data_IF_003739773914
#
_entry.id   IF_003739773914
#
_cell.length_a   1.000
_cell.length_b   1.000
_cell.length_c   1.000
_cell.angle_alpha   90.00
_cell.angle_beta   90.00
_cell.angle_gamma   90.00
#
_symmetry.space_group_name_H-M   'P 1'
#
loop_
_entity.id
_entity.type
_entity.pdbx_description
1 polymer ?
#
# COMPACT_ATOMS: atom_id res chain seq x y z
N UNK A 1 -27.72 24.66 -60.30
CA UNK A 1 -27.55 24.70 -58.71
C UNK A 1 -28.02 23.25 -58.88
N UNK A 2 -26.91 22.17 -59.40
CA UNK A 2 -26.47 21.21 -58.02
C UNK A 2 -27.55 21.13 -57.22
N UNK A 3 -27.71 19.56 -57.10
CA UNK A 3 -27.48 18.65 -57.30
C UNK A 3 -27.38 18.10 -55.70
N UNK A 4 -28.64 17.28 -55.22
CA UNK A 4 -27.99 16.53 -53.79
C UNK A 4 -28.78 15.04 -53.61
N UNK A 5 -27.80 14.14 -53.93
CA UNK A 5 -28.18 12.78 -54.55
C UNK A 5 -28.22 12.19 -52.81
N UNK A 6 -29.52 11.90 -52.53
CA UNK A 6 -29.44 11.36 -51.14
C UNK A 6 -29.24 9.76 -51.19
N UNK A 7 -27.96 9.32 -50.76
CA UNK A 7 -27.45 8.20 -50.51
C UNK A 7 -27.77 6.98 -49.79
N UNK A 8 -29.13 6.01 -50.02
CA UNK A 8 -29.57 4.95 -49.66
C UNK A 8 -28.40 4.43 -48.73
N UNK A 9 -28.22 3.68 -47.48
CA UNK A 9 -28.19 2.99 -47.22
C UNK A 9 -28.39 1.71 -47.28
N UNK A 10 -27.32 0.67 -47.30
CA UNK A 10 -28.17 -0.70 -47.17
C UNK A 10 -27.74 -1.70 -46.15
N UNK A 11 -28.17 -2.71 -45.22
CA UNK A 11 -27.25 -3.08 -44.39
C UNK A 11 -26.44 -3.95 -44.76
N UNK A 12 -25.63 -4.29 -43.94
CA UNK A 12 -24.24 -4.59 -43.98
C UNK A 12 -24.87 -6.81 -43.29
N UNK A 13 -24.77 -7.04 -44.36
CA UNK A 13 -25.27 -8.90 -43.97
C UNK A 13 -23.90 -9.51 -43.21
N UNK A 14 -24.60 -10.13 -42.22
CA UNK A 14 -23.54 -11.17 -41.35
C UNK A 14 -23.61 -12.26 -42.00
N UNK A 15 -22.77 -12.93 -42.28
CA UNK A 15 -22.26 -14.18 -43.02
C UNK A 15 -21.11 -14.42 -42.64
N UNK A 16 -21.15 -15.64 -41.60
CA UNK A 16 -20.45 -16.55 -41.37
C UNK A 16 -18.93 -17.04 -41.34
N UNK A 17 -17.94 -16.74 -40.93
CA UNK A 17 -16.75 -17.92 -40.62
C UNK A 17 -16.79 -18.50 -39.77
N UNK A 18 -16.38 -19.95 -40.55
CA UNK A 18 -16.49 -21.56 -40.13
C UNK A 18 -15.19 -21.47 -38.96
N UNK A 19 -14.96 -22.51 -38.25
CA UNK A 19 -14.44 -23.40 -37.94
C UNK A 19 -12.79 -23.01 -38.01
N UNK A 20 -11.96 -22.88 -36.94
CA UNK A 20 -10.53 -23.10 -37.37
C UNK A 20 -9.92 -23.56 -36.05
N UNK A 21 -9.63 -24.60 -35.30
CA UNK A 21 -8.91 -25.27 -33.90
C UNK A 21 -7.63 -24.72 -34.05
N UNK A 22 -7.32 -24.17 -32.59
CA UNK A 22 -6.09 -23.66 -32.15
C UNK A 22 -5.89 -23.83 -30.60
N UNK A 23 -5.56 -24.83 -29.91
CA UNK A 23 -4.86 -25.04 -28.87
C UNK A 23 -5.03 -23.81 -28.14
N UNK A 24 -5.29 -25.08 -26.81
CA UNK A 24 -4.81 -23.79 -25.35
C UNK A 24 -3.76 -23.12 -25.17
N UNK A 25 -3.75 -21.92 -24.77
CA UNK A 25 -2.84 -21.57 -24.14
C UNK A 25 -2.91 -20.99 -22.89
N UNK A 26 -2.42 -20.95 -21.83
CA UNK A 26 -2.52 -21.08 -20.67
C UNK A 26 -2.89 -19.31 -20.07
N UNK A 27 -3.15 -19.25 -18.65
CA UNK A 27 -3.45 -18.21 -18.40
C UNK A 27 -1.82 -17.23 -18.17
N UNK A 28 -1.74 -15.98 -18.46
CA UNK A 28 -0.54 -15.33 -17.88
C UNK A 28 -0.21 -15.56 -16.48
N UNK A 29 0.11 -16.44 -15.65
CA UNK A 29 0.52 -16.48 -14.20
C UNK A 29 2.06 -16.33 -14.14
N UNK A 30 2.71 -15.41 -13.84
CA UNK A 30 3.79 -15.67 -13.43
C UNK A 30 4.94 -14.59 -14.41
N UNK A 31 4.95 -12.99 -14.10
CA UNK A 31 5.70 -11.99 -14.32
C UNK A 31 5.80 -10.99 -13.04
N UNK A 32 5.46 -11.07 -12.06
CA UNK A 32 5.64 -10.44 -10.56
C UNK A 32 6.20 -11.16 -9.47
N UNK A 33 6.56 -12.16 -9.63
CA UNK A 33 7.11 -12.71 -8.64
C UNK A 33 8.56 -12.73 -8.73
N UNK A 34 9.36 -11.60 -9.38
CA UNK A 34 11.11 -11.25 -9.03
C UNK A 34 11.35 -10.36 -8.81
N UNK A 35 10.67 -9.02 -7.58
CA UNK A 35 10.53 -8.58 -7.02
C UNK A 35 10.31 -8.70 -5.46
N UNK A 36 10.07 -10.11 -5.17
CA UNK A 36 10.37 -10.39 -3.85
C UNK A 36 11.87 -11.49 -3.11
N UNK A 37 12.59 -11.05 -3.90
CA UNK A 37 14.32 -10.87 -3.46
C UNK A 37 14.44 -10.40 -2.17
N UNK A 38 14.33 -11.01 -0.95
CA UNK A 38 14.72 -10.18 0.05
C UNK A 38 16.20 -9.90 -0.51
N UNK A 39 16.68 -8.41 0.31
CA UNK A 39 18.17 -8.25 -0.05
C UNK A 39 18.80 -8.82 1.48
N UNK A 40 19.46 -10.10 1.21
CA UNK A 40 20.41 -11.10 1.22
C UNK A 40 21.87 -10.32 1.57
N UNK A 41 22.21 -9.58 2.22
CA UNK A 41 23.22 -9.17 2.31
C UNK A 41 23.37 -7.67 2.45
N UNK A 42 23.65 -6.98 3.70
CA UNK A 42 25.55 -7.54 4.41
C UNK A 42 25.08 -7.65 6.07
N UNK A 43 25.72 -8.45 6.61
CA UNK A 43 25.68 -8.37 7.66
C UNK A 43 26.64 -6.58 8.02
N UNK A 44 26.61 -6.18 8.35
CA UNK A 44 26.96 -5.14 9.36
C UNK A 44 26.92 -5.81 10.63
N UNK A 45 27.79 -6.20 11.22
CA UNK A 45 27.21 -6.54 12.75
C UNK A 45 27.97 -5.00 13.61
N UNK A 46 26.90 -4.44 13.98
CA UNK A 46 26.40 -3.61 14.93
C UNK A 46 25.06 -3.93 14.98
N UNK A 47 25.33 -3.73 16.70
CA UNK A 47 23.80 -4.00 17.83
C UNK A 47 23.48 -2.76 17.91
N UNK A 48 23.19 -2.40 17.02
CA UNK A 48 22.13 -1.22 17.22
C UNK A 48 20.82 -1.84 17.11
N UNK A 49 19.89 -1.06 18.18
CA UNK A 49 18.17 -1.81 17.71
C UNK A 49 18.16 -0.83 16.40
N UNK A 50 18.14 -1.70 15.43
CA UNK A 50 17.69 -0.98 13.80
C UNK A 50 16.06 -0.58 13.78
N UNK A 51 16.48 0.57 14.74
CA UNK A 51 14.78 1.45 14.57
C UNK A 51 15.03 1.89 13.05
N UNK A 52 13.39 1.83 12.58
CA UNK A 52 13.38 2.75 11.14
C UNK A 52 12.90 1.23 10.29
N UNK A 53 12.52 0.38 11.07
CA UNK A 53 11.67 -0.83 10.41
C UNK A 53 10.25 -0.36 10.24
N UNK A 54 9.90 -0.76 8.63
CA UNK A 54 8.85 0.09 8.35
C UNK A 54 7.95 -1.54 7.37
N UNK A 55 6.74 -1.68 7.65
CA UNK A 55 5.87 -2.63 7.26
C UNK A 55 4.74 -1.72 6.19
N UNK A 56 5.23 -1.96 4.94
CA UNK A 56 3.75 -1.02 4.26
C UNK A 56 2.62 -2.53 3.75
N UNK A 57 1.64 -2.14 4.35
CA UNK A 57 0.68 -3.05 3.85
C UNK A 57 -0.70 -2.52 3.29
N UNK A 58 -0.68 -2.85 2.04
CA UNK A 58 -1.10 -2.91 0.36
C UNK A 58 -2.43 -2.88 0.70
N UNK A 59 -3.72 -1.67 0.40
CA UNK A 59 -4.98 -2.13 0.23
C UNK A 59 -5.72 -3.03 -0.57
N UNK A 60 -6.82 -3.05 -0.87
CA UNK A 60 -7.41 -4.18 -2.28
C UNK A 60 -7.31 -3.87 -3.16
N UNK A 61 -7.05 -2.27 -3.77
CA UNK A 61 -6.98 -2.11 -5.21
C UNK A 61 -5.90 -2.75 -5.82
N UNK A 62 -6.44 -3.24 -7.27
CA UNK A 62 -5.11 -3.52 -7.98
C UNK A 62 -3.90 -2.94 -8.34
N UNK A 63 -4.01 -1.39 -7.57
CA UNK A 63 -2.83 -1.05 -8.03
C UNK A 63 -2.33 -0.73 -6.49
N UNK A 64 -2.55 -0.98 -5.72
CA UNK A 64 -2.22 -0.77 -4.17
C UNK A 64 -0.82 -1.69 -4.10
N UNK A 65 -1.40 -2.76 -4.14
CA UNK A 65 0.40 -3.58 -4.12
C UNK A 65 1.41 -2.96 -5.36
N UNK A 66 1.76 -2.31 -5.97
CA UNK A 66 2.32 -1.33 -7.01
C UNK A 66 2.68 -0.11 -6.22
N UNK A 67 1.92 0.91 -5.45
CA UNK A 67 1.75 1.55 -4.80
C UNK A 67 2.73 1.58 -3.60
N UNK A 68 3.28 0.00 -3.10
CA UNK A 68 3.50 -0.44 -1.62
C UNK A 68 5.21 -0.82 -2.19
N UNK A 69 5.00 -1.30 -3.48
CA UNK A 69 6.67 -1.49 -4.17
C UNK A 69 7.08 -0.28 -4.69
N UNK A 70 6.45 0.93 -4.33
CA UNK A 70 7.40 2.13 -5.03
C UNK A 70 7.62 2.80 -3.59
N UNK A 71 6.90 2.62 -2.79
CA UNK A 71 6.77 3.31 -1.24
C UNK A 71 8.38 2.25 -0.69
N UNK A 72 8.11 1.19 -0.69
CA UNK A 72 9.79 0.39 -0.20
C UNK A 72 10.98 1.05 -0.81
N UNK A 73 10.94 0.75 -2.04
CA UNK A 73 12.30 1.52 -3.03
C UNK A 73 12.92 2.71 -2.40
N UNK A 74 11.61 3.93 -2.44
CA UNK A 74 11.89 4.96 -1.62
C UNK A 74 12.33 5.18 -0.45
N UNK A 75 11.80 4.39 0.37
CA UNK A 75 12.48 4.08 1.77
C UNK A 75 13.52 3.94 2.40
N UNK A 76 14.03 2.45 1.42
CA UNK A 76 15.08 1.89 1.41
C UNK A 76 16.10 3.02 0.38
N UNK A 77 16.11 4.29 -0.02
CA UNK A 77 17.15 5.12 -0.48
C UNK A 77 17.15 6.16 0.55
N UNK A 78 16.75 5.88 1.51
CA UNK A 78 16.05 7.13 2.44
C UNK A 78 16.71 6.51 3.94
N UNK A 79 17.18 5.35 3.91
CA UNK A 79 17.94 4.71 4.98
C UNK A 79 16.89 3.76 5.66
N UNK A 80 15.91 3.68 5.68
CA UNK A 80 14.80 2.82 6.39
C UNK A 80 15.25 1.31 5.56
N UNK A 81 15.08 0.34 6.63
CA UNK A 81 14.58 -1.10 6.47
C UNK A 81 13.26 -1.35 6.38
N UNK A 82 12.29 -1.45 4.64
CA UNK A 82 11.05 -2.06 4.29
C UNK A 82 11.17 -3.16 4.26
N UNK A 83 9.53 -3.75 4.40
CA UNK A 83 9.28 -5.15 3.80
C UNK A 83 7.39 -4.49 3.19
N UNK A 84 7.34 -5.34 3.07
CA UNK A 84 5.29 -5.52 2.11
C UNK A 84 4.93 -7.13 2.56
N UNK A 85 3.91 -6.82 3.06
CA UNK A 85 3.01 -7.85 3.31
C UNK A 85 1.94 -7.93 1.89
N UNK A 86 1.15 -9.11 2.16
CA UNK A 86 -0.25 -9.09 1.83
C UNK A 86 -0.97 -8.39 2.37
N UNK A 87 -2.66 -7.84 1.82
CA UNK A 87 -3.69 -7.18 2.99
C UNK A 87 -4.36 -8.40 3.91
N UNK A 88 -4.38 -9.50 3.71
CA UNK A 88 -4.77 -11.02 4.35
C UNK A 88 -4.28 -11.01 5.72
N UNK A 89 -2.38 -10.82 5.43
CA UNK A 89 -1.64 -10.88 6.25
C UNK A 89 -2.34 -10.29 7.63
N UNK A 90 -2.76 -9.03 7.66
CA UNK A 90 -3.87 -8.32 8.73
C UNK A 90 -5.14 -8.33 8.56
N UNK A 91 -5.37 -9.52 8.41
CA UNK A 91 -6.81 -10.16 8.22
C UNK A 91 -7.15 -10.70 9.74
N UNK A 92 -8.52 -10.81 10.44
CA UNK A 92 -8.57 -12.02 11.44
C UNK A 92 -7.87 -12.80 11.37
N UNK A 93 -7.83 -13.85 10.54
CA UNK A 93 -6.89 -14.97 10.68
C UNK A 93 -5.59 -15.13 10.23
N UNK A 94 -5.09 -13.85 9.88
CA UNK A 94 -3.63 -13.51 9.19
C UNK A 94 -2.77 -12.81 10.25
N UNK A 95 -3.55 -11.98 11.11
CA UNK A 95 -3.02 -10.76 12.06
C UNK A 95 -1.90 -11.06 13.43
N UNK A 96 -2.11 -12.88 14.51
CA UNK A 96 -2.04 -13.45 14.98
C UNK A 96 -0.18 -14.05 14.59
N UNK A 97 -0.04 -14.26 13.41
CA UNK A 97 1.10 -14.45 12.54
C UNK A 97 2.03 -13.22 12.43
N UNK A 98 1.36 -12.27 12.58
CA UNK A 98 2.22 -11.20 12.27
C UNK A 98 3.64 -11.45 12.96
N UNK A 99 4.80 -11.32 12.63
CA UNK A 99 6.11 -11.18 12.97
C UNK A 99 6.13 -9.28 13.27
N UNK A 100 6.09 -8.98 14.30
CA UNK A 100 6.00 -7.55 14.61
C UNK A 100 6.60 -6.81 15.69
N UNK A 101 7.82 -7.38 16.48
CA UNK A 101 8.84 -7.39 17.58
C UNK A 101 9.69 -6.46 17.00
N UNK A 102 10.05 -6.45 16.16
CA UNK A 102 10.60 -5.75 15.01
C UNK A 102 10.35 -4.56 14.12
N UNK A 103 9.08 -4.03 14.31
CA UNK A 103 8.46 -3.25 13.20
C UNK A 103 8.62 -1.58 14.60
N UNK A 104 8.75 -0.64 13.79
CA UNK A 104 7.81 0.88 14.13
C UNK A 104 7.18 1.40 13.92
N UNK A 105 7.10 1.32 12.14
CA UNK A 105 6.31 2.46 11.59
C UNK A 105 5.32 1.06 10.49
N UNK A 106 3.80 0.94 10.39
CA UNK A 106 3.14 0.52 9.30
C UNK A 106 2.47 1.64 8.74
N UNK A 107 2.91 1.47 7.65
CA UNK A 107 2.12 2.14 6.43
C UNK A 107 1.20 1.57 5.78
N UNK A 108 -0.37 2.14 5.61
CA UNK A 108 -1.29 1.71 4.78
C UNK A 108 -1.56 2.20 3.69
N UNK A 109 -1.33 1.49 2.99
CA UNK A 109 -1.47 2.45 1.50
C UNK A 109 -3.06 1.59 0.60
N UNK A 110 -3.67 2.84 0.22
CA UNK A 110 -4.75 2.84 -0.38
C UNK A 110 -4.97 3.65 -1.68
N UNK A 111 -4.88 3.25 -2.92
CA UNK A 111 -4.87 4.44 -3.64
C UNK A 111 -6.30 5.06 -3.81
N UNK A 112 -7.04 3.96 -4.05
CA UNK A 112 -8.86 4.38 -4.34
C UNK A 112 -9.57 3.43 -2.91
N UNK A 113 -10.33 3.58 -2.30
CA UNK A 113 -11.32 3.09 -1.46
C UNK A 113 -12.32 3.24 -1.51
N UNK A 114 -13.10 2.46 -1.79
CA UNK A 114 -14.88 3.06 -1.78
C UNK A 114 -15.60 2.74 -0.22
N UNK A 115 -16.20 3.74 -0.35
CA UNK A 115 -17.09 3.81 1.02
C UNK A 115 -16.61 4.46 1.96
N UNK A 116 -17.34 3.02 3.28
CA UNK A 116 -17.21 3.57 5.06
C UNK A 116 -15.99 3.62 5.23
N UNK A 117 -14.97 3.71 5.54
CA UNK A 117 -13.86 3.43 6.11
C UNK A 117 -14.03 2.76 7.39
N UNK A 118 -14.77 1.89 7.51
CA UNK A 118 -15.02 0.86 8.21
C UNK A 118 -13.76 -0.20 8.10
N UNK A 119 -13.96 -0.62 7.54
CA UNK A 119 -12.58 -1.92 6.89
C UNK A 119 -11.28 -1.06 7.22
N UNK A 120 -10.98 0.27 6.92
CA UNK A 120 -9.92 0.78 7.44
C UNK A 120 -9.58 0.73 9.22
N UNK A 121 -10.24 1.21 9.62
CA UNK A 121 -10.96 1.40 11.08
C UNK A 121 -10.51 0.02 11.52
N UNK A 122 -11.41 -0.64 11.47
CA UNK A 122 -11.05 -2.22 12.23
C UNK A 122 -9.80 -3.22 11.85
N UNK A 123 -8.80 -2.88 10.63
CA UNK A 123 -7.50 -3.26 10.19
C UNK A 123 -6.72 -2.19 11.35
N UNK A 124 -6.80 -0.84 11.30
CA UNK A 124 -5.70 -0.07 12.57
C UNK A 124 -6.09 -0.76 13.78
N UNK A 125 -7.42 -0.76 13.89
CA UNK A 125 -7.75 -0.90 15.24
C UNK A 125 -7.09 -2.68 16.33
N UNK A 126 -7.08 -3.86 14.90
CA UNK A 126 -6.48 -5.04 15.30
C UNK A 126 -4.70 -5.23 14.73
N UNK A 127 -4.13 -3.69 14.16
CA UNK A 127 -2.86 -3.41 13.84
C UNK A 127 -2.64 -3.09 15.52
N UNK A 128 -2.80 -2.16 15.76
CA UNK A 128 -2.90 -1.47 16.97
C UNK A 128 -2.85 -2.70 18.73
N UNK A 129 -3.96 -3.42 18.35
CA UNK A 129 -4.13 -4.24 19.59
C UNK A 129 -2.77 -5.47 18.89
N UNK A 130 -2.44 -5.70 18.17
CA UNK A 130 -0.98 -6.90 18.01
C UNK A 130 0.17 -6.47 17.99
N UNK A 131 0.36 -4.66 17.74
CA UNK A 131 1.62 -3.88 17.64
C UNK A 131 1.70 -2.71 18.62
N UNK A 132 1.09 -2.74 19.67
CA UNK A 132 0.69 -1.41 20.29
C UNK A 132 1.85 -0.39 20.87
N UNK A 133 3.24 -0.74 20.09
CA UNK A 133 4.10 0.26 20.52
C UNK A 133 4.14 1.08 18.70
N UNK A 134 3.78 0.45 17.60
CA UNK A 134 4.27 1.39 16.09
C UNK A 134 3.02 2.38 16.22
N UNK A 135 3.62 3.03 14.95
CA UNK A 135 3.60 4.46 14.41
C UNK A 135 2.70 3.66 13.61
N UNK A 136 1.43 4.20 13.03
CA UNK A 136 0.85 3.85 12.04
C UNK A 136 0.48 5.29 11.30
N UNK A 137 0.39 5.11 9.81
CA UNK A 137 0.60 6.03 8.82
C UNK A 137 -0.48 5.22 7.72
N UNK A 138 -1.62 6.55 7.31
CA UNK A 138 -2.39 6.09 6.29
C UNK A 138 -2.02 7.01 4.87
N UNK A 139 -1.72 6.61 3.69
CA UNK A 139 -1.40 7.23 2.64
C UNK A 139 -2.94 6.71 1.80
N UNK A 140 -3.83 8.03 1.44
CA UNK A 140 -4.93 7.86 0.78
C UNK A 140 -4.82 8.80 -0.38
N UNK A 141 -5.25 8.38 -1.54
CA UNK A 141 -4.71 9.04 -2.94
C UNK A 141 -5.71 10.02 -3.48
N UNK A 142 -7.18 9.50 -2.95
CA UNK A 142 -8.52 10.16 -3.41
C UNK A 142 -8.51 11.53 -3.14
N UNK A 143 -8.38 12.52 -3.83
CA UNK A 143 -8.73 14.23 -4.09
C UNK A 143 -10.21 14.25 -3.06
N UNK A 144 -10.90 13.38 -3.10
CA UNK A 144 -12.34 13.35 -2.63
C UNK A 144 -12.21 12.61 -0.81
N UNK A 145 -11.38 11.79 -0.37
CA UNK A 145 -11.04 10.98 0.26
C UNK A 145 -10.55 11.48 1.49
N UNK A 146 -9.57 12.56 1.70
CA UNK A 146 -8.98 13.08 2.66
C UNK A 146 -10.02 13.85 3.40
N UNK A 147 -10.50 14.80 2.62
CA UNK A 147 -11.66 15.84 2.87
C UNK A 147 -12.93 15.26 3.15
N UNK A 148 -13.23 14.12 3.42
CA UNK A 148 -14.39 13.50 3.63
C UNK A 148 -14.56 13.03 4.72
N UNK A 149 -13.16 12.72 5.42
CA UNK A 149 -12.91 12.38 6.66
C UNK A 149 -12.88 13.27 7.66
N UNK A 150 -14.02 13.77 8.21
CA UNK A 150 -13.98 14.48 9.33
C UNK A 150 -12.78 14.23 10.24
N UNK A 151 -12.06 15.43 11.24
CA UNK A 151 -11.11 15.00 12.08
C UNK A 151 -11.89 14.10 12.97
N UNK A 152 -13.27 13.90 13.39
CA UNK A 152 -13.82 12.66 14.30
C UNK A 152 -13.34 10.99 13.50
N UNK A 153 -13.64 11.09 12.38
CA UNK A 153 -13.73 10.18 11.49
C UNK A 153 -12.40 9.60 11.44
N UNK A 154 -11.28 10.51 11.12
CA UNK A 154 -10.03 10.53 11.59
C UNK A 154 -9.12 10.16 12.80
N UNK A 155 -9.54 10.56 13.97
CA UNK A 155 -9.60 10.29 15.68
C UNK A 155 -9.93 8.43 15.74
N UNK A 156 -11.05 8.80 15.34
CA UNK A 156 -11.82 7.27 15.66
C UNK A 156 -11.01 6.23 14.42
N UNK A 157 -10.46 6.07 13.87
CA UNK A 157 -9.39 5.51 13.19
C UNK A 157 -8.03 5.02 13.95
N UNK A 158 -7.39 6.07 14.25
CA UNK A 158 -6.16 5.94 15.10
C UNK A 158 -4.73 5.74 14.74
N UNK A 159 -5.20 6.55 13.38
CA UNK A 159 -3.92 6.56 12.68
C UNK A 159 -3.26 7.83 13.26
N UNK A 160 -1.57 8.06 12.88
CA UNK A 160 -1.19 9.25 13.70
C UNK A 160 -1.23 10.20 12.22
N UNK A 161 -0.72 9.63 10.83
CA UNK A 161 -0.69 10.78 10.03
C UNK A 161 -1.99 10.16 8.75
N UNK A 162 -2.47 11.39 8.01
CA UNK A 162 -2.53 11.13 6.80
C UNK A 162 -2.29 11.58 5.64
N UNK A 163 -1.44 11.03 4.56
CA UNK A 163 -0.92 11.74 3.65
C UNK A 163 -1.85 10.96 2.21
N UNK A 164 -1.26 12.09 1.50
CA UNK A 164 -2.09 12.51 0.14
C UNK A 164 -1.34 11.85 -1.12
N UNK A 165 0.58 11.48 -0.67
CA UNK A 165 1.90 11.32 -1.95
C UNK A 165 2.73 10.59 -0.91
N UNK A 166 3.29 9.79 -1.84
CA UNK A 166 4.34 9.00 -1.31
C UNK A 166 5.35 9.50 -0.85
N UNK A 167 5.30 11.38 -1.18
CA UNK A 167 6.30 12.02 -0.64
C UNK A 167 5.76 11.94 0.90
N UNK A 168 4.75 12.50 1.33
CA UNK A 168 4.41 12.66 2.52
C UNK A 168 3.97 11.58 3.28
N UNK A 169 3.87 10.59 2.71
CA UNK A 169 3.94 9.49 3.60
C UNK A 169 5.66 9.21 4.37
N UNK A 170 6.35 9.43 3.06
CA UNK A 170 7.96 9.14 3.78
C UNK A 170 8.64 10.56 4.38
N UNK A 171 7.62 11.58 4.52
CA UNK A 171 8.19 12.71 5.21
C UNK A 171 7.51 12.33 6.48
N UNK A 172 6.38 11.68 6.34
CA UNK A 172 5.84 11.24 8.31
C UNK A 172 6.84 10.27 8.74
N UNK A 173 7.14 9.24 7.95
CA UNK A 173 8.32 8.38 8.46
C UNK A 173 9.88 8.77 9.11
N UNK A 174 10.18 10.03 8.51
CA UNK A 174 11.40 10.53 8.73
C UNK A 174 10.81 11.53 9.88
N UNK A 175 10.06 12.16 10.12
CA UNK A 175 9.31 12.71 11.28
C UNK A 175 9.21 11.68 12.61
N UNK A 176 8.63 10.83 12.36
CA UNK A 176 8.84 9.63 13.52
C UNK A 176 10.13 8.77 13.73
N UNK A 177 10.84 8.97 13.08
CA UNK A 177 12.73 8.50 12.83
C UNK A 177 13.27 9.45 13.65
N UNK A 178 13.22 10.83 13.22
CA UNK A 178 13.81 11.94 14.25
C UNK A 178 13.30 11.98 15.55
N UNK A 179 11.79 11.44 16.20
CA UNK A 179 11.50 11.58 17.28
C UNK A 179 11.88 10.51 18.21
N UNK A 180 11.66 9.60 17.61
CA UNK A 180 12.04 8.48 18.31
C UNK A 180 13.69 8.02 18.78
N UNK A 181 14.63 8.88 18.01
CA UNK A 181 15.99 9.20 18.41
C UNK A 181 16.49 10.21 19.27
N UNK A 182 15.49 11.36 19.17
CA UNK A 182 15.03 11.90 20.43
C UNK A 182 14.50 11.90 21.67
N UNK A 183 13.57 10.68 21.83
CA UNK A 183 13.25 10.14 22.87
C UNK A 183 14.33 9.32 23.87
N UNK A 184 15.35 8.40 22.40
CA UNK A 184 16.19 7.32 23.09
C UNK A 184 17.06 7.89 23.63
N UNK A 185 17.81 9.25 22.89
CA UNK A 185 19.00 10.03 23.54
C UNK A 185 18.06 11.01 25.13
N UNK A 186 17.00 11.15 25.16
CA UNK A 186 16.40 11.68 26.12
C UNK A 186 16.57 10.45 27.56
N UNK A 187 16.57 9.25 27.24
CA UNK A 187 15.94 8.01 28.23
C UNK A 187 17.55 7.92 28.07
N UNK A 188 18.90 7.84 27.40
CA UNK A 188 20.11 7.30 27.52
C UNK A 188 20.76 8.49 28.84
N UNK A 189 20.11 10.08 28.24
CA UNK A 189 20.94 10.82 29.61
C UNK A 189 20.05 11.33 30.96
N UNK A 190 18.98 10.08 31.27
CA UNK A 190 18.51 10.05 32.61
C UNK A 190 18.70 9.52 33.82
#
# INVERSE_FOLDING_TARGET
>A
MQGNVARRVEPLKVQDLSSGNATADKPLANTFEVLAKSPSGHASDTSQPARNRVLCLPGRGPLDPLAATILLQLLGKHGFVSRTLPHDAASRAGIDRLEGDDIDIVCLLYLQIDGIPSHLRYLVRRLRMRLPHVHIIVGLWGAQDTDKWSADLQSAMGAECYASSLREVLAACRRIESANEEEALAVANA
#
